data_IF_498749142713
#
_entry.id   IF_498749142713
#
_cell.length_a   1.000
_cell.length_b   1.000
_cell.length_c   1.000
_cell.angle_alpha   90.00
_cell.angle_beta   90.00
_cell.angle_gamma   90.00
#
_symmetry.space_group_name_H-M   'P 1'
#
loop_
_entity.id
_entity.type
_entity.pdbx_description
1 polymer ?
#
# COMPACT_ATOMS: atom_id res chain seq x y z
N UNK A 1 81.51 -69.13 -48.75
CA UNK A 1 81.60 -70.24 -49.58
C UNK A 1 79.90 -70.58 -49.09
N UNK A 2 79.59 -70.65 -49.99
CA UNK A 2 77.81 -71.62 -50.40
C UNK A 2 77.05 -71.27 -48.96
N UNK A 3 75.88 -71.07 -50.06
CA UNK A 3 74.74 -71.42 -49.99
C UNK A 3 73.81 -71.56 -48.32
N UNK A 4 72.67 -72.18 -48.71
CA UNK A 4 71.27 -71.64 -49.72
C UNK A 4 70.32 -71.87 -48.54
N UNK A 5 69.16 -71.24 -49.20
CA UNK A 5 67.32 -71.33 -48.81
C UNK A 5 66.68 -72.56 -48.06
N UNK A 6 66.31 -72.19 -46.83
CA UNK A 6 64.34 -72.15 -47.58
C UNK A 6 63.51 -72.16 -46.33
N UNK A 7 62.70 -71.85 -47.08
CA UNK A 7 61.05 -71.02 -46.54
C UNK A 7 60.41 -71.53 -45.07
N UNK A 8 59.85 -70.76 -44.25
CA UNK A 8 58.31 -71.56 -43.33
C UNK A 8 57.28 -69.87 -43.43
N UNK A 9 56.07 -70.31 -44.28
CA UNK A 9 55.26 -68.60 -44.04
C UNK A 9 54.76 -68.49 -42.58
N UNK A 10 54.69 -67.65 -42.54
CA UNK A 10 54.06 -67.48 -41.26
C UNK A 10 53.38 -66.06 -41.45
N UNK A 11 51.65 -66.05 -41.49
CA UNK A 11 50.61 -65.13 -42.25
C UNK A 11 50.40 -63.91 -40.83
N UNK A 12 50.68 -62.83 -41.11
CA UNK A 12 50.46 -62.00 -40.39
C UNK A 12 49.15 -61.23 -40.18
N UNK A 13 48.38 -61.63 -39.69
CA UNK A 13 46.87 -60.90 -39.17
C UNK A 13 46.53 -59.37 -38.44
N UNK A 14 45.88 -58.85 -39.23
CA UNK A 14 45.95 -57.01 -38.39
C UNK A 14 44.80 -57.06 -38.18
N UNK A 15 44.13 -56.87 -36.88
CA UNK A 15 42.82 -55.80 -36.75
C UNK A 15 42.65 -56.22 -35.57
N UNK A 16 42.15 -55.42 -34.04
CA UNK A 16 42.25 -54.00 -34.45
C UNK A 16 41.78 -53.29 -33.10
N UNK A 17 42.79 -52.79 -32.59
CA UNK A 17 42.36 -51.98 -31.17
C UNK A 17 41.40 -50.76 -31.07
N UNK A 18 40.54 -51.31 -30.43
CA UNK A 18 39.21 -50.09 -29.61
C UNK A 18 40.21 -48.80 -29.20
N UNK A 19 40.17 -47.76 -29.65
CA UNK A 19 40.85 -46.62 -28.76
C UNK A 19 39.45 -46.27 -28.13
N UNK A 20 39.73 -46.23 -26.45
CA UNK A 20 38.89 -45.40 -25.80
C UNK A 20 39.25 -44.02 -25.95
N UNK A 21 38.50 -43.00 -25.50
CA UNK A 21 39.02 -41.78 -25.21
C UNK A 21 39.25 -41.25 -23.94
N UNK A 22 40.20 -40.54 -23.76
CA UNK A 22 40.24 -39.95 -21.78
C UNK A 22 39.71 -39.25 -21.67
N UNK A 23 39.78 -39.20 -20.33
CA UNK A 23 38.15 -38.22 -19.54
C UNK A 23 39.24 -36.39 -19.89
N UNK A 24 38.32 -35.54 -20.36
CA UNK A 24 38.77 -34.26 -20.41
C UNK A 24 38.65 -33.74 -19.16
N UNK A 25 39.59 -33.07 -18.34
CA UNK A 25 39.39 -32.08 -17.00
C UNK A 25 38.79 -31.07 -17.39
N UNK A 26 37.90 -30.82 -16.96
CA UNK A 26 36.81 -29.68 -17.21
C UNK A 26 37.11 -28.39 -16.38
N UNK A 27 37.96 -27.52 -16.79
CA UNK A 27 38.29 -26.39 -15.42
C UNK A 27 37.00 -26.20 -14.99
N UNK A 28 36.93 -25.87 -13.64
CA UNK A 28 35.96 -25.24 -12.87
C UNK A 28 36.61 -23.86 -12.70
N UNK A 29 35.97 -22.54 -13.84
CA UNK A 29 35.77 -21.77 -13.09
C UNK A 29 34.98 -20.78 -12.73
N UNK A 30 35.50 -20.60 -11.03
CA UNK A 30 34.04 -20.29 -10.75
C UNK A 30 33.36 -18.59 -11.77
N UNK A 31 31.92 -18.54 -11.68
CA UNK A 31 30.96 -17.95 -12.36
C UNK A 31 31.36 -16.51 -11.21
N UNK A 32 31.10 -15.34 -11.65
CA UNK A 32 31.66 -13.83 -11.10
C UNK A 32 29.97 -14.23 -10.38
N UNK A 33 29.84 -14.22 -9.27
CA UNK A 33 29.04 -13.78 -8.59
C UNK A 33 29.02 -12.05 -8.47
N UNK A 34 27.67 -11.42 -9.36
CA UNK A 34 27.19 -10.72 -9.24
C UNK A 34 26.41 -10.20 -10.49
N UNK A 35 25.47 -10.80 -10.38
CA UNK A 35 24.18 -10.33 -11.23
C UNK A 35 23.16 -9.90 -10.55
N UNK A 36 23.40 -8.62 -9.72
CA UNK A 36 22.18 -8.50 -8.70
C UNK A 36 21.13 -7.77 -10.28
N UNK A 37 20.09 -8.76 -10.65
CA UNK A 37 19.37 -8.43 -10.77
C UNK A 37 18.49 -7.15 -10.30
N UNK A 38 18.68 -6.22 -10.86
CA UNK A 38 17.41 -4.67 -10.35
C UNK A 38 17.01 -5.28 -11.60
N UNK A 39 15.37 -5.81 -10.87
CA UNK A 39 14.25 -5.45 -11.57
C UNK A 39 13.58 -4.24 -12.07
N UNK A 40 13.47 -3.57 -12.64
CA UNK A 40 13.42 -2.54 -13.34
C UNK A 40 11.86 -2.46 -13.15
N UNK A 41 11.45 -2.05 -11.78
CA UNK A 41 10.17 -2.01 -11.28
C UNK A 41 9.26 -1.27 -12.59
N UNK A 42 8.43 -1.70 -13.19
CA UNK A 42 7.47 -1.40 -14.24
C UNK A 42 6.56 -0.84 -13.73
N UNK A 43 6.80 0.85 -13.42
CA UNK A 43 5.82 1.88 -13.49
C UNK A 43 4.80 1.70 -14.20
N UNK A 44 3.23 1.87 -13.24
CA UNK A 44 2.20 1.88 -13.66
C UNK A 44 1.65 3.06 -14.10
N UNK A 45 1.22 2.54 -15.48
CA UNK A 45 1.03 4.00 -16.42
C UNK A 45 -0.49 3.91 -16.91
N UNK A 46 -1.40 4.65 -17.42
CA UNK A 46 -2.25 4.85 -17.98
C UNK A 46 -3.75 4.28 -17.03
N UNK A 47 -4.57 3.98 -17.62
CA UNK A 47 -5.95 4.26 -16.92
C UNK A 47 -5.74 2.89 -16.07
N UNK A 48 -6.19 2.48 -14.89
CA UNK A 48 -6.19 1.87 -13.57
C UNK A 48 -7.24 1.31 -12.79
N UNK A 49 -7.96 -0.08 -12.79
CA UNK A 49 -9.02 0.15 -11.57
C UNK A 49 -9.37 0.21 -10.57
N UNK A 50 -7.31 0.06 -9.68
CA UNK A 50 -7.44 0.06 -7.98
C UNK A 50 -8.13 -1.06 -7.70
N UNK A 51 -7.60 -0.96 -6.27
CA UNK A 51 -8.10 -2.00 -5.72
C UNK A 51 -9.83 -2.28 -5.84
N UNK A 52 -10.17 -4.03 -5.57
CA UNK A 52 -11.73 -3.74 -5.43
C UNK A 52 -11.62 -2.99 -4.05
N UNK A 53 -13.13 -3.71 -3.53
CA UNK A 53 -13.98 -3.37 -2.51
C UNK A 53 -14.38 -3.64 -1.27
N UNK A 54 -13.80 -3.41 0.36
CA UNK A 54 -14.22 -4.27 1.43
C UNK A 54 -15.19 -4.36 1.13
N UNK A 55 -16.65 -5.11 1.63
CA UNK A 55 -18.04 -5.43 1.89
C UNK A 55 -18.43 -5.50 3.59
N UNK A 56 -18.48 -4.83 4.19
CA UNK A 56 -19.33 -4.61 5.69
C UNK A 56 -20.83 -4.98 5.21
N UNK A 57 -21.30 -6.28 6.22
CA UNK A 57 -22.45 -6.48 6.15
C UNK A 57 -23.05 -6.52 7.09
N UNK A 58 -24.75 -6.13 7.71
CA UNK A 58 -25.13 -6.45 8.97
C UNK A 58 -26.93 -6.37 8.20
N UNK A 59 -27.36 -7.81 8.68
CA UNK A 59 -28.84 -8.11 7.61
C UNK A 59 -28.45 -7.59 5.91
N UNK A 60 -29.71 -7.09 5.55
CA UNK A 60 -29.86 -6.55 4.23
C UNK A 60 -29.11 -5.32 3.85
N UNK A 61 -28.07 -5.11 4.83
CA UNK A 61 -27.48 -3.33 5.12
C UNK A 61 -26.04 -3.57 4.37
N UNK A 62 -25.15 -2.96 3.44
CA UNK A 62 -24.24 -2.81 3.07
C UNK A 62 -23.53 -1.77 3.04
N UNK A 63 -21.95 -1.91 4.02
CA UNK A 63 -21.01 -0.61 3.76
C UNK A 63 -20.04 -0.68 2.62
N UNK A 64 -19.73 -1.00 1.29
CA UNK A 64 -18.38 -0.81 0.71
C UNK A 64 -17.46 0.16 1.13
N UNK A 65 -16.06 -0.33 1.05
CA UNK A 65 -15.39 0.03 1.49
C UNK A 65 -14.04 0.40 0.08
N UNK A 66 -13.23 1.87 0.30
CA UNK A 66 -12.55 1.47 -0.67
C UNK A 66 -11.27 1.81 0.05
N UNK A 67 -10.16 1.17 0.03
CA UNK A 67 -8.96 1.41 0.39
C UNK A 67 -8.01 2.18 -0.27
N UNK A 68 -7.32 3.59 -0.06
CA UNK A 68 -6.16 4.07 -0.62
C UNK A 68 -4.54 4.08 0.21
N UNK A 69 -3.94 4.42 -0.75
CA UNK A 69 -2.88 4.19 -0.46
C UNK A 69 -2.29 5.38 -0.06
N UNK A 70 -1.27 6.60 0.65
CA UNK A 70 -1.08 7.87 0.64
C UNK A 70 -0.10 8.41 -0.81
N UNK A 71 0.67 7.12 -1.42
CA UNK A 71 1.32 7.09 -2.00
C UNK A 71 0.93 6.79 -3.21
N UNK A 72 0.53 6.69 -4.98
CA UNK A 72 0.25 6.53 -5.88
C UNK A 72 1.51 6.87 -6.94
N UNK A 73 0.96 5.52 -8.21
CA UNK A 73 2.19 6.44 -9.08
C UNK A 73 1.44 7.72 -10.04
N UNK A 74 2.52 8.79 -10.45
CA UNK A 74 2.53 9.60 -10.76
C UNK A 74 1.58 9.78 -12.20
N UNK A 75 1.84 8.50 -13.13
CA UNK A 75 1.42 8.65 -14.68
C UNK A 75 0.24 7.61 -14.53
N UNK A 76 -0.78 7.81 -13.52
CA UNK A 76 -1.66 6.67 -13.81
C UNK A 76 -3.31 7.86 -13.62
N UNK A 77 -4.44 7.29 -14.69
CA UNK A 77 -5.58 7.67 -14.27
C UNK A 77 -6.54 6.63 -13.41
N UNK A 78 -6.84 6.77 -12.70
CA UNK A 78 -7.63 6.08 -11.80
C UNK A 78 -9.29 6.23 -12.47
N UNK A 79 -9.82 5.04 -13.13
CA UNK A 79 -10.97 5.16 -13.54
C UNK A 79 -11.52 3.29 -13.28
N UNK A 80 -12.19 3.43 -11.76
CA UNK A 80 -13.15 2.55 -11.39
C UNK A 80 -14.65 2.45 -11.75
N UNK A 81 -14.94 1.67 -12.77
CA UNK A 81 -16.35 1.54 -13.09
C UNK A 81 -17.43 0.74 -11.60
N UNK A 82 -16.88 -0.15 -11.12
CA UNK A 82 -17.23 -0.87 -9.93
C UNK A 82 -17.34 0.18 -8.86
N UNK A 83 -16.39 1.37 -8.78
CA UNK A 83 -16.78 2.52 -7.13
C UNK A 83 -17.76 3.34 -8.63
N UNK A 84 -17.67 3.68 -9.42
CA UNK A 84 -18.70 4.84 -9.77
C UNK A 84 -20.08 4.22 -9.54
N UNK A 85 -20.56 2.83 -9.98
CA UNK A 85 -21.76 2.07 -10.02
C UNK A 85 -22.25 2.18 -8.08
N UNK A 86 -21.02 1.86 -7.90
CA UNK A 86 -21.33 1.22 -6.14
C UNK A 86 -21.62 2.83 -5.53
N UNK A 87 -20.93 3.65 -5.82
CA UNK A 87 -21.20 5.09 -4.93
C UNK A 87 -22.54 5.57 -5.99
N UNK A 88 -23.14 5.56 -6.93
CA UNK A 88 -24.22 5.79 -7.65
C UNK A 88 -25.63 4.80 -7.25
N UNK A 89 -24.82 3.63 -6.96
CA UNK A 89 -26.41 3.00 -5.82
C UNK A 89 -26.21 3.34 -4.37
N UNK A 90 -25.36 3.92 -3.45
CA UNK A 90 -24.98 3.95 -2.30
C UNK A 90 -26.47 5.52 -1.62
N UNK A 91 -26.69 5.12 -0.41
CA UNK A 91 -27.05 6.77 -0.04
C UNK A 91 -26.33 7.27 0.59
N UNK A 92 -25.11 7.14 1.28
CA UNK A 92 -24.41 8.05 1.93
C UNK A 92 -23.13 7.48 1.25
N UNK A 93 -21.79 8.50 1.62
CA UNK A 93 -20.46 8.01 1.01
C UNK A 93 -19.88 8.86 2.54
N UNK A 94 -19.31 7.98 3.17
CA UNK A 94 -18.24 8.06 4.36
C UNK A 94 -17.01 8.81 4.06
N UNK A 95 -16.28 10.03 4.13
CA UNK A 95 -15.36 10.61 3.96
C UNK A 95 -14.57 9.80 5.11
N UNK A 96 -13.11 9.76 4.35
CA UNK A 96 -11.48 9.24 5.32
C UNK A 96 -11.63 9.53 6.55
N UNK A 97 -11.44 8.62 7.80
CA UNK A 97 -11.17 9.34 8.77
C UNK A 97 -10.09 10.67 8.92
N UNK A 98 -10.63 11.47 9.50
CA UNK A 98 -9.74 12.95 9.50
C UNK A 98 -10.39 13.87 10.72
N UNK A 99 -9.63 15.16 10.56
CA UNK A 99 -9.84 16.54 11.47
C UNK A 99 -10.01 17.26 10.27
N UNK A 100 -11.08 18.07 10.70
CA UNK A 100 -11.69 19.28 10.29
C UNK A 100 -10.58 20.39 11.14
N UNK A 101 -9.95 20.89 10.70
CA UNK A 101 -9.30 22.36 11.32
C UNK A 101 -10.08 23.27 11.22
N UNK A 102 -10.87 24.06 12.11
CA UNK A 102 -11.43 25.08 11.98
C UNK A 102 -10.97 26.50 12.79
N UNK A 103 -10.38 27.57 12.02
CA UNK A 103 -9.71 28.71 12.28
C UNK A 103 -10.37 29.63 13.04
N UNK A 104 -10.38 30.32 13.48
CA UNK A 104 -11.44 31.22 14.48
C UNK A 104 -10.57 32.86 13.57
N UNK A 105 -10.41 33.15 12.27
CA UNK A 105 -10.12 34.32 11.79
C UNK A 105 -10.74 34.19 10.71
N UNK A 106 -11.52 35.40 10.26
CA UNK A 106 -11.70 35.63 8.86
C UNK A 106 -10.67 36.02 7.83
N UNK A 107 -11.03 36.30 6.69
CA UNK A 107 -10.33 35.96 5.69
C UNK A 107 -8.85 37.37 5.98
N UNK A 108 -9.25 38.23 5.73
CA UNK A 108 -7.92 39.51 6.57
C UNK A 108 -7.07 39.13 7.77
N UNK A 109 -7.41 38.36 8.76
CA UNK A 109 -7.20 37.47 10.04
C UNK A 109 -6.41 36.62 9.27
N UNK A 110 -6.61 35.88 8.64
CA UNK A 110 -5.56 34.84 7.52
C UNK A 110 -4.59 35.12 7.07
N UNK A 111 -4.65 36.21 6.63
CA UNK A 111 -3.21 36.75 5.54
C UNK A 111 -2.74 37.63 6.80
N UNK A 112 -2.63 38.21 7.42
CA UNK A 112 -1.94 38.45 8.83
C UNK A 112 -1.18 37.97 9.28
N UNK A 113 -1.77 36.36 9.22
CA UNK A 113 -0.84 35.48 10.10
C UNK A 113 0.44 34.80 8.96
N UNK A 114 0.35 34.53 7.80
CA UNK A 114 1.35 34.81 6.83
C UNK A 114 2.75 34.60 7.16
N UNK A 115 3.18 35.96 7.61
CA UNK A 115 4.30 36.63 7.94
C UNK A 115 5.04 35.46 8.74
N UNK A 116 4.47 35.74 9.78
CA UNK A 116 4.29 34.60 11.24
C UNK A 116 4.14 33.10 10.85
N UNK A 117 3.74 32.72 9.93
CA UNK A 117 3.62 31.26 9.43
C UNK A 117 4.99 30.98 9.02
N UNK A 118 5.10 31.99 7.82
CA UNK A 118 6.13 32.06 7.09
C UNK A 118 7.63 31.71 8.19
N UNK A 119 7.71 32.33 9.10
CA UNK A 119 8.34 32.72 10.25
C UNK A 119 8.95 31.45 11.40
N UNK A 120 7.51 30.62 11.58
CA UNK A 120 7.54 30.03 12.26
C UNK A 120 7.99 28.13 11.20
N UNK A 121 7.96 28.36 10.24
CA UNK A 121 8.66 27.40 9.19
C UNK A 121 10.10 27.50 9.55
N UNK A 122 10.98 28.13 10.11
CA UNK A 122 12.54 28.42 9.95
C UNK A 122 12.82 27.93 11.14
N UNK A 123 14.12 27.93 10.87
CA UNK A 123 15.01 27.51 12.41
C UNK A 123 14.96 29.02 13.34
N UNK A 124 14.95 28.94 14.75
CA UNK A 124 14.76 30.21 15.40
C UNK A 124 16.22 30.94 15.13
N UNK A 125 16.60 31.72 15.02
CA UNK A 125 17.69 32.70 15.54
C UNK A 125 18.15 32.90 13.94
N UNK A 126 17.58 32.57 12.80
CA UNK A 126 18.11 31.99 11.67
C UNK A 126 18.93 30.79 11.04
N UNK A 127 19.54 30.08 12.29
CA UNK A 127 20.05 28.73 12.47
C UNK A 127 19.56 28.16 11.02
N UNK A 128 20.41 27.54 10.40
CA UNK A 128 20.67 25.71 9.12
C UNK A 128 20.26 25.07 9.91
N UNK A 129 20.07 24.03 9.01
CA UNK A 129 19.76 22.70 8.92
C UNK A 129 21.38 22.09 9.44
N UNK A 130 22.55 22.90 9.09
CA UNK A 130 23.98 22.59 9.49
C UNK A 130 24.00 22.94 11.18
N UNK A 131 23.41 23.81 11.80
CA UNK A 131 23.57 24.52 13.10
C UNK A 131 22.83 23.56 14.26
N UNK A 132 22.04 22.71 13.65
CA UNK A 132 20.85 22.11 14.18
C UNK A 132 21.24 20.49 14.17
N UNK A 133 21.30 19.99 12.90
CA UNK A 133 21.39 18.66 12.78
C UNK A 133 22.77 17.79 13.43
N UNK A 134 23.05 16.68 13.78
CA UNK A 134 24.43 16.29 14.15
C UNK A 134 25.09 16.16 12.74
N UNK A 135 26.34 15.74 13.04
CA UNK A 135 27.18 16.15 11.66
C UNK A 135 27.02 15.30 10.48
N UNK A 136 26.51 13.63 11.19
CA UNK A 136 26.56 12.77 10.01
C UNK A 136 25.59 13.13 10.08
N UNK A 137 24.12 13.08 10.16
CA UNK A 137 22.77 13.27 9.51
C UNK A 137 23.38 14.61 8.42
N UNK A 138 23.72 15.72 8.72
CA UNK A 138 24.06 16.56 7.82
C UNK A 138 24.75 16.24 6.71
N UNK A 139 25.34 15.64 6.90
CA UNK A 139 26.07 14.75 5.27
C UNK A 139 25.81 13.77 4.43
N UNK A 140 24.82 13.43 4.87
CA UNK A 140 23.49 12.39 4.46
C UNK A 140 22.59 13.67 3.96
N UNK A 141 21.77 15.09 4.76
CA UNK A 141 21.13 16.12 4.04
C UNK A 141 21.95 16.71 3.07
N UNK A 142 22.76 16.71 3.24
CA UNK A 142 23.52 18.04 1.91
C UNK A 142 23.97 16.99 0.87
N UNK A 143 23.72 15.87 0.76
CA UNK A 143 23.61 14.36 -0.72
C UNK A 143 22.45 14.47 -1.04
N UNK A 144 21.46 13.97 0.19
CA UNK A 144 19.65 14.29 -0.45
C UNK A 144 19.39 15.57 -0.94
N UNK A 145 19.77 16.55 -0.26
CA UNK A 145 19.76 18.09 -0.98
C UNK A 145 20.25 18.68 -2.17
N UNK A 146 21.38 18.25 -2.60
CA UNK A 146 21.86 18.36 -4.05
C UNK A 146 21.28 17.33 -5.27
N UNK A 147 20.75 16.15 -4.79
CA UNK A 147 19.89 15.38 -5.65
C UNK A 147 18.82 15.62 -5.93
N UNK A 148 17.78 16.08 -4.96
CA UNK A 148 16.22 16.28 -4.68
C UNK A 148 16.22 17.95 -4.85
N UNK A 149 16.94 18.96 -4.28
CA UNK A 149 16.58 20.21 -4.56
C UNK A 149 17.26 20.93 -5.24
N UNK A 150 18.87 20.46 -5.35
CA UNK A 150 19.76 20.97 -6.23
C UNK A 150 20.32 22.68 -5.44
N UNK A 151 20.40 23.73 -5.76
CA UNK A 151 21.04 24.93 -5.46
C UNK A 151 19.94 25.59 -4.15
N UNK A 152 19.08 25.09 -4.00
CA UNK A 152 17.99 25.76 -3.15
C UNK A 152 18.64 26.06 -2.05
N UNK A 153 19.07 27.29 -1.60
CA UNK A 153 19.50 27.60 -0.15
C UNK A 153 18.42 27.65 1.01
N UNK A 154 17.26 28.15 -0.01
CA UNK A 154 16.01 27.95 1.03
C UNK A 154 15.96 26.68 2.28
N UNK A 155 16.21 25.46 1.07
CA UNK A 155 15.83 24.81 2.46
C UNK A 155 16.80 24.16 3.67
N UNK A 156 17.69 25.04 3.57
CA UNK A 156 18.80 24.98 5.04
C UNK A 156 18.38 26.00 6.21
N UNK A 157 17.01 26.85 6.00
CA UNK A 157 16.43 27.45 6.99
C UNK A 157 15.31 26.89 7.65
N UNK A 158 14.33 25.75 6.79
CA UNK A 158 13.32 25.17 7.17
C UNK A 158 13.31 24.32 8.92
N UNK A 159 12.52 23.89 9.77
CA UNK A 159 12.49 23.41 10.65
C UNK A 159 12.90 22.06 10.23
N UNK A 160 13.86 21.11 10.69
CA UNK A 160 13.81 19.81 10.68
C UNK A 160 13.22 18.85 9.74
N UNK A 161 11.22 19.23 10.73
CA UNK A 161 10.21 18.24 10.27
C UNK A 161 9.74 18.90 9.27
N UNK A 162 9.86 19.98 8.55
CA UNK A 162 9.62 20.49 7.37
C UNK A 162 10.39 20.21 6.71
N UNK A 163 11.61 20.13 6.62
CA UNK A 163 12.51 19.60 5.66
C UNK A 163 12.58 18.32 5.08
N UNK A 164 12.31 17.48 6.69
CA UNK A 164 11.91 16.24 6.24
C UNK A 164 10.42 16.02 5.25
N UNK A 165 9.62 16.56 5.38
CA UNK A 165 8.26 16.78 4.19
C UNK A 165 8.73 17.42 3.24
N UNK A 166 9.31 18.13 3.09
CA UNK A 166 9.69 18.23 1.73
C UNK A 166 10.67 17.97 0.81
N UNK A 167 11.66 17.06 1.55
CA UNK A 167 12.63 15.92 1.29
C UNK A 167 11.75 14.75 0.39
N UNK A 168 10.77 14.42 1.11
CA UNK A 168 10.04 13.20 1.19
C UNK A 168 9.11 13.88 0.18
N UNK A 169 8.69 14.70 -0.22
CA UNK A 169 7.56 15.14 -1.36
C UNK A 169 8.67 14.85 -2.52
N UNK A 170 9.60 15.88 -2.76
CA UNK A 170 10.43 15.85 -4.14
C UNK A 170 11.24 14.53 -4.52
N UNK A 171 11.75 13.83 -3.39
CA UNK A 171 12.48 12.07 -3.64
C UNK A 171 10.77 11.38 -4.09
N UNK A 172 9.29 11.10 -3.80
CA UNK A 172 8.15 10.25 -4.17
C UNK A 172 7.90 11.34 -5.59
N UNK A 173 8.43 12.25 -6.13
CA UNK A 173 8.04 13.25 -7.30
C UNK A 173 9.02 12.91 -8.32
N UNK A 174 10.37 12.69 -7.91
CA UNK A 174 11.48 12.68 -8.65
C UNK A 174 11.35 10.86 -8.87
N UNK A 175 10.34 10.43 -8.46
CA UNK A 175 10.07 8.83 -8.39
C UNK A 175 9.13 8.18 -9.12
N UNK A 176 7.96 9.68 -10.13
CA UNK A 176 7.21 9.24 -10.57
C UNK A 176 6.01 8.70 -9.31
N UNK A 177 6.10 9.24 -8.04
CA UNK A 177 5.29 8.90 -7.33
C UNK A 177 3.98 10.38 -6.79
N UNK A 178 3.16 10.42 -6.48
CA UNK A 178 1.88 11.44 -5.59
C UNK A 178 1.24 10.91 -4.76
N UNK A 179 0.86 11.95 -4.23
CA UNK A 179 -0.11 11.65 -3.21
C UNK A 179 -1.17 11.48 -3.60
N UNK A 180 -2.19 10.75 -2.78
CA UNK A 180 -3.81 9.96 -3.13
C UNK A 180 -4.71 11.07 -3.37
N UNK A 181 -4.85 12.39 -3.10
CA UNK A 181 -5.51 13.78 -2.54
C UNK A 181 -6.69 13.51 -4.06
N UNK A 182 -6.25 13.25 -5.58
CA UNK A 182 -7.30 12.83 -6.21
C UNK A 182 -8.08 11.81 -7.03
N UNK A 183 -7.93 10.94 -6.01
CA UNK A 183 -8.97 9.43 -5.31
C UNK A 183 -9.93 9.98 -4.49
N UNK A 184 -9.31 10.88 -3.43
CA UNK A 184 -10.32 11.22 -2.43
C UNK A 184 -11.42 12.69 -3.50
N UNK A 185 -10.79 13.01 -3.88
CA UNK A 185 -11.27 14.29 -4.93
C UNK A 185 -12.57 13.61 -5.65
N UNK A 186 -12.36 12.73 -6.70
CA UNK A 186 -12.75 11.94 -7.48
C UNK A 186 -14.33 11.10 -6.76
N UNK A 187 -13.84 10.45 -5.82
CA UNK A 187 -15.09 10.06 -5.06
C UNK A 187 -15.60 11.06 -4.76
N UNK A 188 -15.34 12.23 -4.27
CA UNK A 188 -16.41 13.01 -4.12
C UNK A 188 -17.29 13.54 -5.15
N UNK A 189 -16.48 14.11 -6.30
CA UNK A 189 -17.17 14.41 -7.17
C UNK A 189 -17.84 13.48 -7.88
N UNK A 190 -18.12 12.08 -7.81
CA UNK A 190 -18.98 11.12 -8.76
C UNK A 190 -19.88 11.00 -7.22
N UNK A 191 -19.86 11.35 -5.65
CA UNK A 191 -20.85 11.47 -4.84
C UNK A 191 -21.94 12.34 -4.99
N UNK A 192 -21.01 13.81 -6.06
CA UNK A 192 -21.98 14.95 -6.14
C UNK A 192 -22.77 14.61 -7.47
N UNK A 193 -22.26 14.15 -8.23
CA UNK A 193 -22.31 13.55 -10.01
C UNK A 193 -23.85 13.37 -9.58
N UNK A 194 -23.51 12.07 -8.41
CA UNK A 194 -25.25 11.37 -8.33
C UNK A 194 -26.18 11.67 -7.68
N UNK A 195 -25.86 12.88 -6.81
CA UNK A 195 -26.71 13.36 -5.57
C UNK A 195 -26.67 12.46 -3.94
N UNK A 196 -25.29 12.05 -3.89
CA UNK A 196 -25.39 11.19 -2.64
C UNK A 196 -24.57 11.97 -1.42
N UNK A 197 -25.07 11.89 -0.73
CA UNK A 197 -24.75 13.00 0.26
C UNK A 197 -23.52 11.99 1.00
N UNK A 198 -22.36 13.25 0.91
CA UNK A 198 -20.86 12.81 2.05
C UNK A 198 -21.09 13.06 3.05
N UNK A 199 -20.96 12.12 3.88
CA UNK A 199 -20.84 12.16 5.31
C UNK A 199 -19.39 12.42 5.60
N UNK A 200 -18.85 13.35 6.41
CA UNK A 200 -17.66 14.14 6.80
C UNK A 200 -17.75 13.62 8.73
N UNK A 201 -17.01 12.43 9.31
CA UNK A 201 -17.08 12.62 10.41
C UNK A 201 -16.62 13.46 11.32
N UNK A 202 -17.41 13.88 12.29
CA UNK A 202 -16.79 15.28 13.13
C UNK A 202 -16.18 14.88 14.35
N UNK A 203 -15.31 15.32 13.68
CA UNK A 203 -13.89 15.71 14.38
C UNK A 203 -13.28 16.84 14.18
N UNK A 204 -13.94 17.76 14.79
CA UNK A 204 -13.32 19.14 14.45
C UNK A 204 -12.47 19.99 15.50
N UNK A 205 -11.19 20.22 15.12
CA UNK A 205 -9.98 20.78 15.73
C UNK A 205 -10.29 22.32 15.97
N UNK A 206 -11.29 22.82 16.87
CA UNK A 206 -10.82 24.41 17.15
C UNK A 206 -10.14 25.00 17.19
N UNK A 207 -9.21 25.90 16.18
CA UNK A 207 -7.96 26.91 16.81
C UNK A 207 -8.63 28.01 17.13
N UNK A 208 -8.96 28.38 18.36
CA UNK A 208 -9.34 29.56 18.89
C UNK A 208 -8.59 30.82 18.54
N UNK A 209 -7.75 30.71 18.99
CA UNK A 209 -6.39 31.40 19.42
C UNK A 209 -5.13 31.25 18.64
N UNK A 210 -5.46 31.38 16.86
CA UNK A 210 -4.05 30.75 16.09
C UNK A 210 -2.88 31.44 16.10
N UNK A 211 -2.92 32.62 16.72
CA UNK A 211 -1.50 33.79 16.86
C UNK A 211 -0.64 32.83 17.93
N UNK A 212 -2.06 32.75 19.05
CA UNK A 212 -1.02 31.75 20.02
C UNK A 212 -0.48 30.26 19.78
N UNK A 213 -1.22 29.79 18.62
CA UNK A 213 -1.26 28.05 18.44
C UNK A 213 0.26 28.27 17.59
N UNK A 214 0.33 29.63 16.50
CA UNK A 214 1.71 29.85 15.96
C UNK A 214 3.29 30.05 17.00
N UNK A 215 2.52 30.79 17.71
CA UNK A 215 3.86 31.46 18.73
C UNK A 215 4.18 30.11 19.58
N UNK A 216 3.16 29.27 20.39
CA UNK A 216 3.38 27.84 20.81
C UNK A 216 4.13 26.31 19.80
N UNK A 217 4.00 26.60 18.81
CA UNK A 217 4.46 25.94 17.82
C UNK A 217 5.92 26.22 17.39
N UNK A 218 6.23 27.58 17.50
CA UNK A 218 7.56 28.01 17.16
C UNK A 218 8.08 27.95 18.83
N UNK A 219 7.87 27.86 20.02
CA UNK A 219 8.62 27.64 20.92
C UNK A 219 8.45 26.36 21.79
N UNK A 220 7.56 25.20 21.29
CA UNK A 220 7.46 23.96 21.78
C UNK A 220 6.96 23.09 20.54
N UNK A 221 6.92 23.12 19.64
CA UNK A 221 6.79 22.28 18.21
C UNK A 221 7.86 20.94 18.54
N UNK A 222 7.76 20.46 17.91
CA UNK A 222 8.30 19.35 17.77
C UNK A 222 9.45 19.94 16.77
N UNK A 223 11.22 19.68 17.40
CA UNK A 223 12.01 19.96 16.26
C UNK A 223 12.55 19.12 14.91
N UNK A 224 11.64 18.15 15.15
CA UNK A 224 11.46 17.13 13.71
C UNK A 224 12.69 16.29 13.47
N UNK A 225 13.96 16.66 14.29
CA UNK A 225 15.22 15.79 13.87
C UNK A 225 15.39 14.20 13.62
N UNK A 226 14.48 13.55 14.38
CA UNK A 226 14.26 12.52 14.52
C UNK A 226 13.59 12.44 13.32
N UNK A 227 12.23 12.29 12.58
CA UNK A 227 11.38 12.27 11.28
C UNK A 227 12.54 12.87 10.12
N UNK A 228 13.65 13.44 10.19
CA UNK A 228 14.51 13.80 9.32
C UNK A 228 14.91 12.87 9.21
N UNK A 229 15.77 12.60 10.07
CA UNK A 229 16.29 10.71 10.13
C UNK A 229 15.75 9.80 9.28
N UNK A 230 14.39 9.70 9.74
CA UNK A 230 13.46 8.72 9.38
C UNK A 230 13.25 8.96 7.91
N UNK A 231 13.26 10.27 7.06
CA UNK A 231 12.92 10.20 6.28
C UNK A 231 14.04 10.22 5.23
N UNK A 232 15.39 10.24 5.69
CA UNK A 232 16.72 10.34 5.22
C UNK A 232 16.69 8.79 4.83
N UNK A 233 16.76 8.04 5.68
CA UNK A 233 16.41 6.16 6.11
C UNK A 233 15.77 5.73 4.77
N UNK A 234 14.22 6.25 4.32
CA UNK A 234 13.02 6.03 4.08
C UNK A 234 13.75 6.51 2.47
N UNK A 235 14.23 8.00 2.06
CA UNK A 235 14.50 7.78 0.85
C UNK A 235 15.61 7.43 0.32
N UNK A 236 17.05 7.34 0.73
CA UNK A 236 17.75 5.93 0.84
C UNK A 236 17.76 4.96 0.39
N UNK A 237 16.58 4.39 1.39
CA UNK A 237 16.46 2.56 1.29
C UNK A 237 15.28 2.34 0.99
N UNK A 238 13.86 2.88 1.22
CA UNK A 238 12.55 2.70 0.88
C UNK A 238 11.98 3.02 -0.46
N UNK A 239 12.22 3.72 -0.83
CA UNK A 239 11.57 4.24 -2.21
C UNK A 239 11.01 2.77 -2.97
N UNK A 240 11.77 2.09 -3.11
CA UNK A 240 11.50 0.60 -3.99
C UNK A 240 10.11 -0.06 -3.08
N UNK A 241 10.20 0.28 -2.02
CA UNK A 241 8.39 0.12 -1.45
C UNK A 241 7.67 0.63 -1.71
N UNK A 242 7.78 2.00 -1.47
CA UNK A 242 6.44 2.85 -2.42
C UNK A 242 6.30 2.85 -3.18
N UNK A 243 6.72 2.37 -3.96
CA UNK A 243 6.74 1.96 -5.65
C UNK A 243 5.86 0.44 -5.70
N UNK A 244 6.19 -0.14 -5.18
CA UNK A 244 5.99 -1.67 -4.81
C UNK A 244 4.47 -1.36 -4.29
N UNK A 245 4.10 -0.88 -3.13
CA UNK A 245 2.80 -0.64 -3.09
C UNK A 245 1.98 0.19 -3.82
N UNK A 246 2.66 1.40 -4.28
CA UNK A 246 1.52 2.51 -5.40
C UNK A 246 1.08 1.43 -6.53
N UNK A 247 1.95 0.66 -6.84
CA UNK A 247 1.69 -0.32 -8.07
C UNK A 247 0.87 -1.66 -7.70
N UNK A 248 0.98 -2.26 -6.53
CA UNK A 248 0.02 -2.86 -6.17
C UNK A 248 -1.42 -3.02 -6.05
N UNK A 249 -1.20 -1.22 -5.21
CA UNK A 249 -2.83 -0.37 -5.80
C UNK A 249 -3.90 -0.11 -6.49
N UNK A 250 -2.57 0.31 -7.66
CA UNK A 250 -2.96 0.50 -8.90
C UNK A 250 -3.43 -0.85 -9.49
N UNK A 251 -2.99 -1.75 -9.64
CA UNK A 251 -3.01 -3.39 -9.79
C UNK A 251 -4.57 -4.13 -9.48
N UNK A 252 -4.52 -3.60 -7.71
CA UNK A 252 -5.85 -4.23 -6.80
C UNK A 252 -5.27 -5.62 -6.52
N UNK A 253 -3.49 -5.74 -5.92
CA UNK A 253 -2.39 -6.54 -5.56
C UNK A 253 -2.55 -6.46 -3.92
N UNK A 254 -3.61 -6.81 -2.87
CA UNK A 254 -3.53 -6.98 -2.13
C UNK A 254 -2.80 -7.50 -0.92
N UNK A 255 -2.33 -8.99 -1.55
CA UNK A 255 -1.53 -9.70 -1.16
C UNK A 255 0.05 -8.64 -1.28
N UNK A 256 0.42 -8.23 -1.81
CA UNK A 256 1.37 -7.31 -2.21
C UNK A 256 1.41 -5.94 -1.13
N UNK A 257 -0.07 -5.86 -1.01
CA UNK A 257 0.07 -4.87 0.31
C UNK A 257 0.05 -5.19 1.28
N UNK A 258 -0.90 -6.33 1.79
CA UNK A 258 -0.43 -6.87 3.02
C UNK A 258 1.32 -6.93 3.60
N UNK A 259 1.96 -7.56 2.67
CA UNK A 259 3.28 -8.23 3.03
C UNK A 259 4.18 -6.94 2.43
N UNK A 260 4.17 -5.89 1.99
CA UNK A 260 4.78 -4.97 1.86
C UNK A 260 4.53 -3.38 2.90
N UNK A 261 5.43 -3.66 3.72
CA UNK A 261 5.28 -2.41 4.91
C UNK A 261 4.80 -1.13 5.07
N UNK A 262 4.05 -0.69 5.22
CA UNK A 262 4.24 0.86 5.23
C UNK A 262 5.21 1.37 6.31
N UNK A 263 6.03 2.44 5.38
CA UNK A 263 7.51 3.13 5.56
C UNK A 263 6.63 3.91 7.60
N UNK A 264 7.51 3.59 8.21
CA UNK A 264 7.49 3.79 9.58
C UNK A 264 7.90 5.42 10.14
N UNK A 265 8.18 6.14 8.62
CA UNK A 265 8.51 7.21 9.13
C UNK A 265 7.16 7.99 9.24
N UNK A 266 6.26 7.56 8.84
CA UNK A 266 4.55 7.90 8.80
C UNK A 266 4.62 8.00 10.19
N UNK A 267 4.13 7.04 10.43
CA UNK A 267 3.94 7.08 11.93
C UNK A 267 4.59 7.36 13.33
N UNK A 268 6.06 7.63 13.01
CA UNK A 268 6.69 8.00 13.53
C UNK A 268 7.07 9.62 13.57
N UNK A 269 6.55 10.31 12.32
CA UNK A 269 6.75 11.36 12.49
C UNK A 269 5.60 12.18 13.18
N UNK A 270 4.48 11.48 12.59
CA UNK A 270 3.09 11.80 13.32
C UNK A 270 2.85 11.61 14.87
N UNK A 271 3.40 10.52 15.28
CA UNK A 271 3.71 10.53 16.72
C UNK A 271 4.32 11.85 17.42
N UNK A 272 5.74 12.16 16.85
CA UNK A 272 6.14 13.21 17.05
C UNK A 272 5.72 14.99 17.46
N UNK A 273 4.65 15.10 16.65
CA UNK A 273 3.54 15.88 16.20
C UNK A 273 2.58 15.73 17.29
N UNK A 274 2.33 14.36 18.01
CA UNK A 274 1.67 14.40 19.11
C UNK A 274 1.96 14.38 20.69
N UNK A 275 3.64 15.47 20.54
CA UNK A 275 4.47 15.28 21.36
C UNK A 275 3.40 15.98 22.77
N UNK A 276 3.65 15.69 23.97
CA UNK A 276 2.92 15.65 25.33
C UNK A 276 2.28 17.20 25.46
N UNK A 277 3.85 17.80 25.12
CA UNK A 277 3.57 19.70 25.44
C UNK A 277 2.71 19.92 24.85
N UNK A 278 2.78 20.27 23.12
CA UNK A 278 2.05 20.74 22.08
C UNK A 278 0.60 20.11 21.86
N UNK A 279 1.09 18.85 22.16
CA UNK A 279 -0.23 17.90 21.82
C UNK A 279 -1.51 18.78 23.02
N UNK A 280 -1.30 18.77 24.21
CA UNK A 280 -2.30 19.14 25.16
C UNK A 280 -2.63 20.47 25.12
N UNK A 281 -1.41 21.39 24.72
CA UNK A 281 -1.92 23.22 24.58
C UNK A 281 -2.59 23.20 23.36
N UNK A 282 -2.88 22.39 22.07
CA UNK A 282 -3.87 22.42 21.46
C UNK A 282 -5.04 21.15 21.41
N UNK A 283 -5.28 20.92 22.52
CA UNK A 283 -6.20 19.79 22.61
C UNK A 283 -6.10 18.42 21.92
N UNK A 284 -4.76 17.96 21.28
CA UNK A 284 -4.81 16.88 19.87
C UNK A 284 -4.08 15.65 20.89
N UNK A 285 -4.11 15.66 21.98
CA UNK A 285 -3.68 14.91 22.83
C UNK A 285 -3.92 13.14 22.52
N UNK A 286 -5.69 13.52 22.49
CA UNK A 286 -6.61 12.26 22.28
C UNK A 286 -7.21 12.04 21.09
N UNK A 287 -6.15 12.69 20.01
CA UNK A 287 -7.07 12.82 18.48
C UNK A 287 -7.20 11.46 17.50
N UNK A 288 -5.86 10.53 17.74
CA UNK A 288 -6.44 9.30 16.93
C UNK A 288 -7.28 8.61 17.47
N UNK A 289 -8.11 8.59 18.35
CA UNK A 289 -9.26 7.42 19.08
C UNK A 289 -10.50 8.39 18.81
N UNK A 290 -10.44 9.81 18.79
CA UNK A 290 -11.52 10.25 18.98
C UNK A 290 -11.93 10.17 17.35
N UNK A 291 -10.93 10.61 16.30
CA UNK A 291 -10.89 9.84 15.10
C UNK A 291 -11.67 8.66 14.49
N UNK A 292 -11.07 7.85 15.55
CA UNK A 292 -11.47 6.25 15.11
C UNK A 292 -12.54 5.94 15.44
N UNK A 293 -12.78 6.56 17.01
CA UNK A 293 -14.56 6.77 17.51
C UNK A 293 -15.41 7.51 16.55
N UNK A 294 -15.19 8.59 16.19
CA UNK A 294 -16.22 9.40 15.27
C UNK A 294 -16.19 8.39 14.15
N UNK A 295 -15.18 8.18 13.39
CA UNK A 295 -15.60 7.74 12.08
C UNK A 295 -16.21 5.88 12.52
N UNK A 296 -16.01 5.58 13.34
CA UNK A 296 -17.02 4.09 13.62
C UNK A 296 -18.56 4.23 13.91
N UNK A 297 -18.87 5.24 14.41
CA UNK A 297 -20.37 6.08 14.74
C UNK A 297 -21.02 6.28 13.65
N UNK A 298 -20.44 6.74 12.53
CA UNK A 298 -21.11 7.62 11.53
C UNK A 298 -21.22 5.82 10.59
N UNK A 299 -20.29 4.84 11.10
CA UNK A 299 -20.32 3.74 10.07
C UNK A 299 -21.49 2.87 10.50
N UNK A 300 -21.60 2.78 11.57
CA UNK A 300 -22.68 2.42 12.58
C UNK A 300 -23.70 2.74 12.50
N UNK A 301 -23.87 4.12 12.34
CA UNK A 301 -25.14 5.23 11.89
C UNK A 301 -25.42 4.90 10.33
N UNK A 302 -24.65 4.46 9.19
CA UNK A 302 -24.69 4.73 7.88
C UNK A 302 -25.36 3.10 7.89
N UNK A 303 -24.62 2.10 8.49
CA UNK A 303 -25.50 0.95 8.77
C UNK A 303 -26.33 0.65 9.21
N UNK A 304 -27.07 1.43 10.05
CA UNK A 304 -28.22 1.25 10.40
C UNK A 304 -29.29 1.74 9.92
N UNK A 305 -29.05 2.92 8.73
CA UNK A 305 -30.17 3.59 8.10
C UNK A 305 -29.98 3.38 6.92
N UNK A 306 -29.31 3.10 6.11
CA UNK A 306 -29.33 3.31 4.66
C UNK A 306 -28.57 1.94 4.44
N UNK A 307 -29.48 0.90 3.12
CA UNK A 307 -29.26 -0.26 2.73
C UNK A 307 -27.49 -0.53 2.09
N UNK A 308 -27.43 0.24 1.30
CA UNK A 308 -26.06 0.80 0.72
C UNK A 308 -25.31 2.09 1.39
N UNK A 309 -24.88 2.07 1.84
CA UNK A 309 -23.51 3.07 1.76
C UNK A 309 -22.34 2.59 1.60
N UNK A 310 -21.25 3.98 0.75
CA UNK A 310 -20.01 3.67 0.88
C UNK A 310 -19.17 4.51 1.81
N UNK A 311 -17.44 4.18 1.53
CA UNK A 311 -16.62 4.77 2.31
C UNK A 311 -15.48 4.24 2.18
N UNK A 312 -14.11 5.50 2.34
CA UNK A 312 -13.12 5.45 2.07
C UNK A 312 -11.98 5.34 3.55
N UNK A 313 -11.36 4.16 3.65
CA UNK A 313 -10.51 4.35 4.61
C UNK A 313 -8.86 4.35 4.25
N UNK A 314 -8.41 4.68 4.39
CA UNK A 314 -6.67 4.02 5.22
C UNK A 314 -6.11 2.76 4.83
N UNK A 315 -5.51 2.91 3.64
CA UNK A 315 -5.32 1.15 3.04
C UNK A 315 -4.50 0.72 4.46
N UNK A 316 -3.21 0.94 5.17
CA UNK A 316 -2.57 0.67 6.28
C UNK A 316 -3.92 0.67 7.57
N UNK A 317 -5.03 1.05 7.75
CA UNK A 317 -6.27 1.33 8.41
C UNK A 317 -6.77 -0.38 8.50
N UNK A 318 -6.92 -0.47 7.61
CA UNK A 318 -7.79 -2.03 6.74
C UNK A 318 -6.92 -3.17 6.92
N UNK A 319 -5.83 -3.02 6.85
CA UNK A 319 -4.91 -3.95 7.02
C UNK A 319 -4.41 -4.11 8.01
N UNK A 320 -4.54 -3.54 9.04
CA UNK A 320 -4.31 -3.51 10.74
C UNK A 320 -5.02 -4.68 11.21
N UNK A 321 -5.16 -5.52 11.99
CA UNK A 321 -5.28 -6.43 12.45
C UNK A 321 -5.73 -5.80 13.65
N UNK A 322 -5.91 -4.70 13.96
CA UNK A 322 -6.47 -3.81 15.10
C UNK A 322 -7.14 -2.60 14.76
N UNK A 323 -6.97 -2.02 13.10
CA UNK A 323 -7.65 -1.23 12.89
C UNK A 323 -9.66 -1.40 12.85
N UNK A 324 -9.65 -0.67 11.59
CA UNK A 324 -11.41 -0.05 11.85
C UNK A 324 -12.54 -1.73 11.21
N UNK A 325 -11.95 -2.49 10.44
CA UNK A 325 -12.04 -2.96 9.94
C UNK A 325 -12.42 -4.49 10.95
N UNK A 326 -11.65 -4.88 12.29
CA UNK A 326 -11.34 -5.50 13.44
C UNK A 326 -12.26 -4.70 14.52
N UNK A 327 -12.45 -3.75 14.78
CA UNK A 327 -13.54 -2.95 15.52
C UNK A 327 -14.53 -2.98 14.29
N UNK A 328 -15.19 -3.39 13.35
CA UNK A 328 -16.19 -3.36 12.65
C UNK A 328 -16.94 -4.99 13.48
N UNK A 329 -15.65 -5.85 13.02
CA UNK A 329 -16.01 -7.55 13.39
C UNK A 329 -16.37 -7.53 14.73
N UNK A 330 -16.03 -6.69 15.40
CA UNK A 330 -15.88 -7.17 16.94
C UNK A 330 -17.35 -6.18 17.58
N UNK A 331 -17.96 -5.22 17.02
CA UNK A 331 -19.44 -5.25 16.49
C UNK A 331 -20.76 -5.72 16.17
N UNK A 332 -20.06 -7.33 16.01
CA UNK A 332 -21.17 -7.74 14.87
C UNK A 332 -21.34 -8.04 13.13
N UNK A 333 -20.16 -7.22 12.81
CA UNK A 333 -20.66 -6.92 10.92
C UNK A 333 -19.56 -8.09 10.64
N UNK A 334 -20.31 -8.76 9.71
CA UNK A 334 -19.64 -9.56 8.99
C UNK A 334 -18.76 -8.41 7.83
N UNK A 335 -17.44 -9.08 8.08
CA UNK A 335 -16.50 -8.27 6.83
C UNK A 335 -15.79 -9.46 5.86
N UNK A 336 -16.09 -8.94 4.38
CA UNK A 336 -15.49 -9.83 3.13
C UNK A 336 -14.46 -8.52 2.91
N UNK A 337 -12.80 -9.24 2.31
CA UNK A 337 -12.12 -8.46 1.52
C UNK A 337 -12.14 -9.10 0.06
N UNK A 338 -11.52 -7.73 -0.57
CA UNK A 338 -11.97 -7.97 -2.20
C UNK A 338 -11.26 -8.87 -3.00
N UNK A 339 -10.09 -9.75 -2.13
CA UNK A 339 -9.76 -10.86 -2.42
C UNK A 339 -10.10 -11.84 -2.03
N UNK A 340 -11.13 -11.99 -1.27
CA UNK A 340 -11.79 -13.59 -0.43
C UNK A 340 -12.20 -14.12 -1.77
N UNK A 341 -11.94 -15.52 -1.73
CA UNK A 341 -12.44 -16.34 -2.71
C UNK A 341 -14.14 -16.42 -1.92
N UNK A 342 -14.48 -16.66 -2.89
CA UNK A 342 -16.44 -16.72 -2.79
C UNK A 342 -16.29 -18.46 -1.72
N UNK A 343 -16.37 -18.43 -0.81
CA UNK A 343 -16.97 -19.72 0.26
C UNK A 343 -17.33 -20.88 -0.86
N UNK A 344 -16.31 -21.85 -1.01
CA UNK A 344 -17.01 -22.71 -1.68
C UNK A 344 -18.35 -23.41 -1.38
N UNK A 345 -19.66 -22.98 -2.04
CA UNK A 345 -20.72 -23.45 -1.95
C UNK A 345 -20.46 -25.09 -1.90
N UNK A 346 -20.90 -25.81 -1.26
CA UNK A 346 -20.79 -27.63 -0.86
C UNK A 346 -21.48 -27.67 -2.20
N UNK A 347 -20.76 -28.24 -3.00
CA UNK A 347 -20.82 -29.00 -4.30
C UNK A 347 -22.38 -29.82 -4.19
N UNK A 348 -23.88 -29.40 -4.66
CA UNK A 348 -24.83 -30.25 -4.87
C UNK A 348 -24.28 -31.88 -4.93
N UNK A 349 -24.40 -32.49 -3.52
CA UNK A 349 -24.48 -33.77 -3.83
C UNK A 349 -24.86 -34.48 -5.50
N UNK A 350 -24.35 -34.70 -6.01
CA UNK A 350 -24.17 -35.53 -7.23
C UNK A 350 -24.68 -36.69 -7.07
N UNK A 351 -26.47 -36.48 -7.22
CA UNK A 351 -27.04 -37.31 -7.61
C UNK A 351 -26.85 -38.84 -8.02
N UNK A 352 -26.60 -39.48 -7.12
CA UNK A 352 -26.00 -41.18 -7.19
C UNK A 352 -27.61 -41.88 -7.81
N UNK A 353 -27.55 -42.01 -9.08
CA UNK A 353 -28.03 -43.00 -9.44
C UNK A 353 -27.93 -44.28 -9.27
N UNK A 354 -28.84 -45.41 -9.20
CA UNK A 354 -28.45 -46.68 -8.31
C UNK A 354 -28.24 -47.45 -9.63
N UNK A 355 -27.02 -48.18 -9.72
CA UNK A 355 -27.05 -49.26 -11.23
C UNK A 355 -27.79 -50.17 -10.63
N UNK A 356 -28.39 -50.17 -11.93
CA UNK A 356 -29.63 -51.32 -11.84
C UNK A 356 -28.45 -52.64 -12.51
N UNK A 357 -28.20 -53.72 -11.45
CA UNK A 357 -27.76 -55.16 -11.84
C UNK A 357 -28.61 -56.34 -11.11
N UNK A 358 -29.00 -56.98 -11.94
CA UNK A 358 -29.62 -58.08 -11.83
C UNK A 358 -30.30 -58.41 -13.19
N UNK A 359 -29.47 -59.64 -14.01
CA UNK A 359 -29.70 -60.59 -15.13
C UNK A 359 -30.44 -61.60 -14.41
N UNK A 360 -31.51 -61.87 -14.61
CA UNK A 360 -32.56 -63.24 -14.66
C UNK A 360 -31.92 -64.32 -15.52
N UNK A 361 -31.76 -65.27 -14.77
CA UNK A 361 -31.28 -66.64 -15.86
C UNK A 361 -32.85 -67.15 -16.25
N UNK A 362 -32.69 -67.42 -17.22
CA UNK A 362 -33.91 -68.82 -17.94
C UNK A 362 -33.15 -69.86 -18.58
N UNK A 363 -33.66 -70.77 -18.12
CA UNK A 363 -33.39 -71.91 -18.56
C UNK A 363 -34.78 -73.12 -18.56
N UNK A 364 -35.64 -73.42 -19.76
CA UNK A 364 -36.75 -74.27 -19.69
C UNK A 364 -37.06 -75.45 -19.26
N UNK A 365 -38.37 -75.61 -18.74
CA UNK A 365 -38.72 -76.94 -19.57
C UNK A 365 -40.65 -76.98 -19.35
N UNK A 366 -41.05 -77.37 -20.39
CA UNK A 366 -42.06 -78.02 -20.65
C UNK A 366 -43.52 -78.35 -20.06
N UNK A 367 -44.51 -78.16 -20.49
CA UNK A 367 -45.48 -79.02 -20.63
C UNK A 367 -46.83 -78.60 -21.18
N UNK A 368 -48.02 -79.08 -22.58
CA UNK A 368 -48.93 -79.46 -22.72
C UNK A 368 -50.37 -78.98 -22.17
N UNK A 369 -50.71 -78.30 -23.39
CA UNK A 369 -52.17 -78.89 -23.62
C UNK A 369 -53.68 -78.43 -22.81
N UNK A 370 -55.35 -78.03 -23.71
CA UNK A 370 -56.39 -77.88 -23.29
C UNK A 370 -56.62 -76.15 -23.48
N UNK A 371 -57.34 -75.79 -24.08
CA UNK A 371 -58.74 -76.20 -24.74
C UNK A 371 -58.47 -75.28 -26.00
#
# INVERSE_FOLDING_TARGET
MLVCTCATARTTASAADTTSPAPTTTSDVPAPASSVTILQAINVTGVVPGPGLWKVTHGDHVLWILGVVPTLPAGIEWRSSQVAQTIAASQAVLASPGVELKVDTNWFGKLFLLPSIYRAQRNPDGKTLQDVLPAPMYARWETAKQHYFGDDRGVERYLPILAASRLMKEAQKANNLRGDGEITDRVAALAQQHGVAVVKPETTLEIREPRQAVKAFAASGPDGIACLGLVLDAVEHELPNFRARANAWATGDIETLRKVPESAYRETCQSAITGAGFAKALGIDNLPARVEGAWLAAADAALATNRQSFAVLPMHDLLDPHGYLAALQARGYTVEAPDAEPADDPAPASSMSPADGAAIPASAASTHSRD
#
